data_IF_310812289517
#
_entry.id   IF_310812289517
#
_cell.length_a   1.000
_cell.length_b   1.000
_cell.length_c   1.000
_cell.angle_alpha   90.00
_cell.angle_beta   90.00
_cell.angle_gamma   90.00
#
_symmetry.space_group_name_H-M   'P 1'
#
loop_
_entity.id
_entity.type
_entity.pdbx_description
1 polymer ?
#
# COMPACT_ATOMS: atom_id res chain seq x y z
N UNK A 1 2.72 -22.38 19.28
CA UNK A 1 3.18 -21.53 17.81
C UNK A 1 4.52 -21.65 17.38
N UNK A 2 4.58 -21.68 15.71
CA UNK A 2 5.79 -22.00 15.76
C UNK A 2 6.14 -20.73 14.64
N UNK A 3 7.19 -19.80 15.62
CA UNK A 3 7.14 -18.68 15.10
C UNK A 3 8.22 -18.80 13.68
N UNK A 4 7.45 -18.70 12.63
CA UNK A 4 8.24 -18.82 11.46
C UNK A 4 9.06 -17.32 11.38
N UNK A 5 10.38 -17.79 11.35
CA UNK A 5 11.48 -16.41 10.87
C UNK A 5 11.62 -16.44 9.47
N UNK A 6 10.40 -15.70 8.75
CA UNK A 6 10.53 -15.03 7.99
C UNK A 6 11.32 -14.00 8.47
N UNK A 7 12.44 -13.49 7.65
CA UNK A 7 12.71 -12.06 7.12
C UNK A 7 11.46 -11.45 7.12
N UNK A 8 11.52 -10.10 7.84
CA UNK A 8 10.31 -9.86 7.50
C UNK A 8 10.52 -9.24 5.48
N UNK A 9 9.77 -9.62 4.89
CA UNK A 9 9.50 -9.07 3.70
C UNK A 9 9.14 -8.08 3.10
N UNK A 10 9.64 -7.13 3.57
CA UNK A 10 9.65 -5.98 3.47
C UNK A 10 9.35 -5.84 1.64
N UNK A 11 7.96 -4.99 1.44
CA UNK A 11 7.70 -4.76 0.15
C UNK A 11 8.53 -3.63 0.03
N UNK A 12 9.22 -3.11 -0.87
CA UNK A 12 9.46 -2.45 -1.30
C UNK A 12 9.25 -1.09 -2.17
N UNK A 13 8.52 -0.79 -2.21
CA UNK A 13 7.42 0.09 -2.50
C UNK A 13 8.28 1.49 -3.31
N UNK A 14 9.14 0.93 -3.98
CA UNK A 14 10.40 1.76 -4.42
C UNK A 14 10.12 2.75 -5.52
N UNK A 15 8.85 2.43 -6.30
CA UNK A 15 8.75 3.40 -7.07
C UNK A 15 7.30 4.08 -7.33
N UNK A 16 7.29 5.40 -7.06
CA UNK A 16 6.24 6.30 -6.64
C UNK A 16 5.37 6.29 -7.24
N UNK A 17 5.06 6.11 -8.17
CA UNK A 17 3.88 5.92 -9.17
C UNK A 17 3.59 4.14 -8.78
N UNK A 18 4.15 3.78 -8.92
CA UNK A 18 3.18 2.22 -8.41
C UNK A 18 2.89 1.99 -7.29
N UNK A 19 3.40 3.45 -6.33
CA UNK A 19 2.39 3.46 -4.66
C UNK A 19 1.26 3.72 -5.44
N UNK A 20 1.59 4.95 -6.11
CA UNK A 20 0.37 5.52 -6.00
C UNK A 20 -0.95 4.78 -6.75
N UNK A 21 -0.53 4.46 -8.08
CA UNK A 21 -1.49 3.32 -8.65
C UNK A 21 -2.20 2.36 -7.68
N UNK A 22 -1.31 1.18 -7.11
CA UNK A 22 -1.94 0.58 -5.93
C UNK A 22 -2.53 0.94 -5.08
N UNK A 23 -2.34 1.89 -3.99
CA UNK A 23 -3.28 2.66 -3.76
C UNK A 23 -4.61 3.38 -4.32
N UNK A 24 -4.34 3.75 -5.49
CA UNK A 24 -5.65 4.32 -5.92
C UNK A 24 -6.80 3.24 -6.66
N UNK A 25 -5.99 1.81 -6.92
CA UNK A 25 -6.77 0.47 -6.97
C UNK A 25 -7.55 0.06 -5.74
N UNK A 26 -6.72 0.27 -4.58
CA UNK A 26 -7.34 -0.24 -3.38
C UNK A 26 -8.32 0.93 -2.90
N UNK A 27 -8.45 1.75 -2.98
CA UNK A 27 -8.86 2.73 -2.42
C UNK A 27 -10.03 3.59 -2.83
N UNK A 28 -9.96 4.06 -4.41
CA UNK A 28 -10.33 4.93 -4.83
C UNK A 28 -12.36 4.77 -4.66
N UNK A 29 -12.66 3.80 -4.79
CA UNK A 29 -13.97 3.35 -4.65
C UNK A 29 -14.37 3.86 -3.17
N UNK A 30 -13.88 3.55 -2.17
CA UNK A 30 -14.42 3.67 -0.68
C UNK A 30 -14.06 5.69 -0.52
N UNK A 31 -12.97 6.10 -1.30
CA UNK A 31 -13.11 7.74 -1.49
C UNK A 31 -14.02 8.43 -2.37
N UNK A 32 -14.38 7.53 -2.94
CA UNK A 32 -15.28 7.96 -4.23
C UNK A 32 -16.83 7.99 -3.96
N UNK A 33 -16.98 7.12 -2.85
CA UNK A 33 -18.19 7.09 -2.20
C UNK A 33 -18.66 7.95 -0.85
N UNK A 34 -17.28 8.45 -0.91
CA UNK A 34 -17.58 9.89 0.56
C UNK A 34 -17.61 10.74 -0.45
N UNK A 35 -16.49 11.08 -0.98
CA UNK A 35 -15.92 12.90 -1.43
C UNK A 35 -16.25 12.78 -3.14
N UNK A 36 -17.67 11.88 -3.80
CA UNK A 36 -17.43 11.90 -4.56
C UNK A 36 -16.56 11.58 -6.06
N UNK A 37 -16.77 11.53 -7.68
CA UNK A 37 -15.41 11.05 -8.59
C UNK A 37 -14.64 12.28 -9.29
N UNK A 38 -15.58 13.22 -8.63
CA UNK A 38 -14.54 14.92 -9.50
C UNK A 38 -13.20 14.87 -9.14
N UNK A 39 -13.25 14.36 -8.01
CA UNK A 39 -11.53 14.49 -7.27
C UNK A 39 -10.67 13.63 -7.73
N UNK A 40 -11.22 12.68 -7.77
CA UNK A 40 -10.13 11.01 -7.61
C UNK A 40 -8.94 11.32 -8.30
N UNK A 41 -9.21 12.28 -9.60
CA UNK A 41 -7.93 12.02 -10.67
C UNK A 41 -6.65 13.50 -9.71
N UNK A 42 -7.55 14.39 -9.44
CA UNK A 42 -6.43 15.59 -8.60
C UNK A 42 -6.00 15.31 -7.25
N UNK A 43 -6.71 14.27 -6.84
CA UNK A 43 -6.06 13.69 -5.67
C UNK A 43 -4.97 12.83 -5.61
N UNK A 44 -5.30 11.73 -6.24
CA UNK A 44 -4.21 10.56 -7.10
C UNK A 44 -2.77 11.28 -7.10
N UNK A 45 -3.15 12.22 -8.05
CA UNK A 45 -1.81 13.17 -8.59
C UNK A 45 -1.11 13.71 -7.87
N UNK A 46 -1.58 14.53 -6.96
CA UNK A 46 -0.94 15.42 -5.78
C UNK A 46 -0.41 14.09 -5.04
N UNK A 47 -1.15 13.13 -3.87
CA UNK A 47 -1.05 12.14 -3.77
C UNK A 47 0.89 11.53 -4.26
N UNK A 48 0.67 11.71 -5.86
CA UNK A 48 1.55 10.66 -6.29
C UNK A 48 3.06 11.74 -6.11
N UNK A 49 2.85 13.42 -6.55
CA UNK A 49 3.72 14.24 -6.03
C UNK A 49 4.35 13.99 -4.36
N UNK A 50 3.27 13.84 -3.68
CA UNK A 50 3.75 14.04 -2.56
C UNK A 50 4.43 12.29 -1.86
N UNK A 51 4.31 11.71 -2.35
CA UNK A 51 5.24 10.91 -2.06
C UNK A 51 6.34 10.01 -3.26
N UNK A 52 6.77 11.50 -4.13
CA UNK A 52 7.80 11.44 -4.79
C UNK A 52 8.85 12.04 -4.07
N UNK A 53 8.47 13.15 -3.40
CA UNK A 53 8.41 14.41 -2.28
C UNK A 53 9.21 13.72 -0.88
N UNK A 54 8.08 12.23 -0.36
CA UNK A 54 8.52 12.46 0.46
C UNK A 54 9.03 10.75 0.80
N UNK A 55 9.73 10.10 -0.39
CA UNK A 55 9.88 8.94 -0.67
C UNK A 55 11.71 8.91 0.25
N UNK A 56 11.45 8.82 1.22
CA UNK A 56 12.88 8.37 2.24
C UNK A 56 12.87 6.55 2.14
N UNK A 57 14.16 6.15 1.11
CA UNK A 57 14.13 5.36 1.21
C UNK A 57 14.17 3.91 2.24
N UNK A 58 14.21 4.33 3.48
CA UNK A 58 13.94 3.66 4.82
C UNK A 58 12.57 3.42 5.07
N UNK A 59 11.58 4.74 4.60
CA UNK A 59 9.72 4.82 5.11
C UNK A 59 9.00 4.05 4.52
N UNK A 60 9.04 3.58 3.15
CA UNK A 60 8.02 2.73 2.39
C UNK A 60 8.33 1.28 2.50
N UNK A 61 7.96 0.82 3.42
CA UNK A 61 8.17 -0.72 3.98
C UNK A 61 7.06 -1.12 4.94
N UNK A 62 6.32 -2.09 3.78
CA UNK A 62 5.03 -2.16 4.01
C UNK A 62 5.83 -3.76 4.59
N UNK A 63 4.70 -3.83 6.15
CA UNK A 63 4.94 -5.27 7.21
C UNK A 63 4.06 -6.23 6.59
N UNK A 64 4.40 -7.17 5.97
CA UNK A 64 3.18 -8.42 4.98
C UNK A 64 3.64 -9.57 6.23
N UNK A 65 2.50 -9.83 6.75
CA UNK A 65 2.35 -10.58 7.82
C UNK A 65 1.66 -11.84 7.16
N UNK A 66 2.08 -13.05 7.23
CA UNK A 66 1.54 -13.67 6.57
C UNK A 66 1.34 -15.21 7.62
N UNK A 67 0.16 -15.93 7.72
CA UNK A 67 -0.29 -16.72 8.78
C UNK A 67 0.02 -18.19 8.17
N UNK A 68 0.47 -19.14 8.19
CA UNK A 68 0.16 -20.59 8.04
C UNK A 68 -0.17 -21.50 8.47
N UNK A 69 -2.23 -22.12 8.56
CA UNK A 69 -3.15 -22.50 9.15
C UNK A 69 -2.78 -23.97 8.49
N UNK A 70 -3.40 -25.38 9.79
CA UNK A 70 -3.10 -26.39 9.40
C UNK A 70 -4.44 -26.55 9.78
N UNK A 71 -5.44 -27.84 9.16
CA UNK A 71 -6.49 -27.95 10.03
C UNK A 71 -6.51 -29.29 10.01
N UNK A 72 -6.71 -29.15 11.89
CA UNK A 72 -6.85 -30.76 12.89
C UNK A 72 -8.05 -31.26 12.67
N UNK A 73 -8.35 -31.53 11.20
CA UNK A 73 -9.72 -32.90 11.45
C UNK A 73 -8.25 -34.61 11.36
#
# INVERSE_FOLDING_TARGET
>A
MEILNSQKKYVSLRNPSICSLFLRAALEGVIAKHFGNDIMDELFNRYTKKVVESLNPEANKLIVLFDLLKNNN
#
